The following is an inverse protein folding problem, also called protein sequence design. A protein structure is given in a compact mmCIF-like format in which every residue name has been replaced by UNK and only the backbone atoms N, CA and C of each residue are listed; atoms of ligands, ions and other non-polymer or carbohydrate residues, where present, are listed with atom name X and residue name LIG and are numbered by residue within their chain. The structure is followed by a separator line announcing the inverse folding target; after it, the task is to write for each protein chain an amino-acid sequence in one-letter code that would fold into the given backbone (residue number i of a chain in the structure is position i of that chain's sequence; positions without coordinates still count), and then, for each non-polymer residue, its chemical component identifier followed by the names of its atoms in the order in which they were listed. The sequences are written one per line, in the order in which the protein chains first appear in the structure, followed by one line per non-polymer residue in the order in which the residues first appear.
data_IF_602102647384
#
_entry.id   IF_602102647384
#
_cell.length_a   1.000
_cell.length_b   1.000
_cell.length_c   1.000
_cell.angle_alpha   90.00
_cell.angle_beta   90.00
_cell.angle_gamma   90.00
#
_symmetry.space_group_name_H-M   'P 1'
#
loop_
_entity.id
_entity.type
_entity.pdbx_description
1 polymer ?
#
# COMPACT_ATOMS: atom_id res chain seq x y z
N UNK A 1 7.21 -28.10 14.03
CA UNK A 1 6.42 -27.42 13.28
C UNK A 1 5.23 -28.16 13.31
N UNK A 2 4.35 -26.85 13.44
CA UNK A 2 2.82 -27.32 13.75
C UNK A 2 2.72 -27.22 12.00
N UNK A 3 1.82 -28.36 11.81
CA UNK A 3 1.13 -28.36 9.97
C UNK A 3 -0.33 -27.57 10.50
N UNK A 4 0.15 -26.29 10.13
CA UNK A 4 -0.86 -25.40 10.36
C UNK A 4 -1.84 -25.47 9.15
N UNK A 5 -1.36 -26.35 7.91
CA UNK A 5 -2.29 -26.12 6.35
C UNK A 5 -3.03 -27.61 6.49
N UNK A 6 -2.99 -28.62 7.87
CA UNK A 6 -3.56 -30.34 8.05
C UNK A 6 -3.90 -30.76 6.59
N UNK A 7 -3.31 -31.20 5.52
CA UNK A 7 -3.36 -32.38 4.62
C UNK A 7 -5.32 -32.46 4.45
N UNK A 8 -5.84 -31.09 3.57
CA UNK A 8 -7.27 -31.41 3.64
C UNK A 8 -7.11 -30.98 2.05
N UNK A 9 -6.94 -31.65 1.08
CA UNK A 9 -6.80 -31.66 -0.37
C UNK A 9 -7.56 -30.70 -0.68
N UNK A 10 -8.35 -29.69 -0.44
CA UNK A 10 -9.47 -28.97 -0.41
C UNK A 10 -9.33 -27.74 0.18
N UNK A 11 -8.02 -27.58 0.59
CA UNK A 11 -7.47 -25.76 1.05
C UNK A 11 -6.72 -25.30 0.52
N UNK A 12 -7.36 -24.65 0.14
CA UNK A 12 -6.60 -23.24 -0.94
C UNK A 12 -5.39 -23.26 -0.77
N UNK A 13 -5.20 -22.98 0.37
CA UNK A 13 -3.73 -22.17 1.17
C UNK A 13 -2.75 -23.58 0.87
N UNK A 14 -3.02 -25.16 0.52
CA UNK A 14 -2.10 -25.87 0.41
C UNK A 14 -1.60 -25.59 -0.83
N UNK A 15 -1.63 -24.88 -1.92
CA UNK A 15 -1.31 -24.77 -3.17
C UNK A 15 0.45 -23.93 -2.83
N UNK A 16 -0.32 -22.76 -2.09
CA UNK A 16 0.54 -22.15 -1.73
C UNK A 16 1.95 -22.55 -0.49
N UNK A 17 1.88 -24.09 0.17
CA UNK A 17 2.74 -24.30 1.03
C UNK A 17 3.92 -24.60 0.07
N UNK A 18 3.12 -25.18 -1.35
CA UNK A 18 4.17 -25.59 -2.10
C UNK A 18 4.85 -25.13 -3.05
N UNK A 19 4.42 -23.76 -3.15
CA UNK A 19 5.26 -22.84 -3.81
C UNK A 19 6.35 -22.16 -3.90
N UNK A 20 7.19 -22.37 -4.69
CA UNK A 20 8.87 -21.50 -3.95
C UNK A 20 8.51 -19.80 -4.25
N UNK A 21 7.24 -19.76 -4.41
CA UNK A 21 7.16 -18.04 -4.20
C UNK A 21 6.94 -17.39 -3.45
N UNK A 22 7.91 -16.07 -3.03
CA UNK A 22 8.21 -15.36 -1.86
C UNK A 22 7.06 -14.39 -1.88
N UNK A 23 6.35 -14.63 -0.64
CA UNK A 23 5.37 -12.97 -0.35
C UNK A 23 6.28 -12.46 0.43
N UNK A 24 5.98 -11.05 0.16
CA UNK A 24 6.75 -9.51 0.80
C UNK A 24 5.98 -9.22 1.91
N UNK A 25 5.94 -8.78 2.99
CA UNK A 25 5.31 -8.28 3.80
C UNK A 25 5.33 -6.36 4.14
N UNK A 26 4.51 -5.48 3.93
CA UNK A 26 4.66 -4.23 4.09
C UNK A 26 4.00 -4.11 5.59
N UNK A 27 4.67 -3.53 6.51
CA UNK A 27 4.68 -3.65 7.71
C UNK A 27 3.81 -1.85 7.79
N UNK A 28 2.27 -1.61 8.45
CA UNK A 28 1.81 -0.05 8.75
C UNK A 28 1.76 0.23 9.82
N UNK A 29 2.49 -0.58 10.78
CA UNK A 29 2.56 -0.14 12.35
C UNK A 29 2.53 1.20 12.32
N UNK A 30 3.97 1.90 12.24
CA UNK A 30 4.11 3.27 12.09
C UNK A 30 3.66 4.37 11.13
N UNK A 31 2.62 4.07 10.88
CA UNK A 31 1.41 4.97 10.14
C UNK A 31 -0.09 4.47 10.60
N UNK A 32 -0.80 3.25 9.91
CA UNK A 32 -1.76 2.91 9.96
C UNK A 32 -1.87 2.18 11.34
N UNK A 33 -1.09 1.56 12.25
CA UNK A 33 -1.27 1.30 13.71
C UNK A 33 -1.18 2.61 14.25
N UNK A 34 -0.88 3.72 13.63
CA UNK A 34 -0.26 4.65 15.15
C UNK A 34 -2.01 5.30 14.94
N UNK A 35 -2.92 4.94 14.00
CA UNK A 35 -4.55 5.49 13.92
C UNK A 35 -5.05 4.74 14.87
N UNK A 36 -4.73 3.70 15.70
CA UNK A 36 -5.63 3.36 16.82
C UNK A 36 -5.49 4.46 17.50
N UNK A 37 -6.94 4.02 18.54
CA UNK A 37 -7.25 5.28 19.25
C UNK A 37 -6.14 4.82 21.03
N UNK A 38 -5.65 6.02 21.44
CA UNK A 38 -4.81 5.37 22.58
C UNK A 38 -3.47 5.33 22.16
N UNK A 39 -2.79 5.11 20.56
CA UNK A 39 -1.54 4.93 20.73
C UNK A 39 -0.74 6.34 19.97
N UNK A 40 0.08 6.45 20.23
CA UNK A 40 1.03 7.88 20.19
C UNK A 40 2.70 7.52 20.01
N UNK A 41 3.20 7.23 19.35
CA UNK A 41 4.51 7.15 19.16
C UNK A 41 5.26 8.00 19.45
N UNK A 42 6.44 8.17 19.89
CA UNK A 42 7.97 9.27 19.85
C UNK A 42 8.40 8.76 18.65
N UNK A 43 9.37 9.91 18.21
CA UNK A 43 10.17 9.62 16.89
C UNK A 43 11.30 8.77 17.60
N UNK A 44 11.77 8.47 18.78
CA UNK A 44 12.69 7.29 18.80
C UNK A 44 11.96 6.04 18.84
N UNK A 45 10.92 5.98 19.17
CA UNK A 45 9.68 4.25 19.77
C UNK A 45 9.77 3.83 17.85
N UNK A 46 9.42 4.75 17.19
CA UNK A 46 9.11 4.48 15.69
C UNK A 46 10.37 4.19 14.97
N UNK A 47 11.98 4.54 15.00
CA UNK A 47 12.73 4.22 15.13
C UNK A 47 13.17 2.62 15.53
N UNK A 48 12.96 2.45 16.66
CA UNK A 48 13.40 1.24 17.59
C UNK A 48 12.24 0.21 17.10
N UNK A 49 10.93 0.16 16.43
CA UNK A 49 9.83 0.00 15.77
C UNK A 49 10.70 -0.72 14.66
N UNK A 50 11.11 0.09 14.07
CA UNK A 50 11.45 0.07 12.53
C UNK A 50 13.04 -0.88 11.82
N UNK A 51 13.84 -0.75 13.53
CA UNK A 51 15.12 -1.81 13.37
C UNK A 51 14.82 -3.00 13.57
N UNK A 52 13.34 -2.80 14.74
CA UNK A 52 13.08 -4.65 14.81
C UNK A 52 11.99 -5.02 14.03
N UNK A 53 11.59 -4.27 12.78
CA UNK A 53 10.84 -4.82 11.53
C UNK A 53 11.80 -5.38 10.59
N UNK A 54 13.53 -4.95 10.41
CA UNK A 54 13.88 -4.83 9.34
C UNK A 54 14.44 -6.20 10.05
N UNK A 55 15.19 -6.61 11.26
CA UNK A 55 15.90 -7.42 11.75
C UNK A 55 14.43 -8.34 11.81
N UNK A 56 13.42 -8.40 11.62
CA UNK A 56 12.67 -10.05 11.48
C UNK A 56 12.32 -10.53 9.66
N UNK A 57 12.74 -9.64 8.89
CA UNK A 57 12.88 -9.73 7.71
C UNK A 57 11.73 -8.63 6.94
N UNK A 58 11.21 -8.14 7.48
CA UNK A 58 10.01 -7.00 7.03
C UNK A 58 10.61 -6.69 5.81
N UNK A 59 10.17 -7.06 4.34
CA UNK A 59 10.54 -6.07 3.17
C UNK A 59 10.58 -4.73 3.06
N UNK A 60 9.15 -3.98 3.74
CA UNK A 60 8.95 -2.82 3.40
C UNK A 60 8.19 -2.68 4.82
N UNK A 61 8.23 -1.21 5.26
CA UNK A 61 8.27 -0.43 5.82
C UNK A 61 7.46 1.26 5.86
N UNK A 62 6.46 0.84 6.03
CA UNK A 62 4.96 2.25 5.95
C UNK A 62 5.48 3.26 7.41
N UNK A 63 6.50 3.87 7.02
CA UNK A 63 7.13 5.05 8.39
C UNK A 63 5.97 6.12 8.47
N UNK A 64 5.17 6.20 7.91
CA UNK A 64 4.06 7.26 8.27
C UNK A 64 3.59 8.33 6.70
N UNK A 65 3.04 9.52 7.37
CA UNK A 65 2.75 10.80 5.80
C UNK A 65 3.18 11.65 6.04
N UNK A 66 3.95 12.09 4.99
CA UNK A 66 4.88 13.15 4.82
C UNK A 66 3.78 14.18 5.27
N UNK A 67 2.51 14.41 4.50
CA UNK A 67 1.79 15.37 4.62
C UNK A 67 0.87 15.69 5.87
N UNK A 68 1.03 15.04 7.22
CA UNK A 68 0.01 15.11 8.26
C UNK A 68 1.10 16.55 9.21
N UNK A 69 2.50 17.11 8.66
CA UNK A 69 3.15 17.62 9.32
C UNK A 69 4.69 17.64 9.79
N UNK A 70 5.11 19.05 10.15
CA UNK A 70 6.56 18.83 10.13
C UNK A 70 7.22 17.62 10.61
N UNK A 71 6.46 17.47 12.06
CA UNK A 71 7.17 16.94 13.21
C UNK A 71 6.89 15.30 12.49
N UNK A 72 5.63 14.74 11.82
CA UNK A 72 5.50 14.00 11.17
C UNK A 72 6.83 13.18 10.10
N UNK A 73 6.96 14.48 9.41
CA UNK A 73 8.51 14.52 8.16
C UNK A 73 9.92 14.22 8.95
N UNK A 74 10.16 14.99 10.08
CA UNK A 74 11.07 14.54 11.01
C UNK A 74 11.19 12.99 11.49
N UNK A 75 10.15 12.86 12.11
CA UNK A 75 9.98 11.39 12.11
C UNK A 75 10.33 10.37 10.83
N UNK A 76 9.70 10.46 9.96
CA UNK A 76 9.82 10.01 8.21
C UNK A 76 11.39 9.85 8.76
N UNK A 77 12.15 11.06 8.11
CA UNK A 77 13.72 11.22 8.26
C UNK A 77 14.26 10.44 9.05
N UNK A 78 14.16 10.71 10.44
CA UNK A 78 14.87 9.61 11.32
C UNK A 78 14.87 8.27 10.99
N UNK A 79 13.50 7.72 10.73
CA UNK A 79 13.74 6.21 10.30
C UNK A 79 14.14 6.20 8.71
N UNK A 80 14.36 7.05 7.52
CA UNK A 80 14.97 7.06 6.28
C UNK A 80 16.80 6.92 6.63
N UNK A 81 16.70 7.51 7.97
CA UNK A 81 18.30 7.90 7.89
C UNK A 81 18.97 6.45 8.82
N UNK A 82 17.77 5.23 9.02
CA UNK A 82 18.47 4.20 9.43
C UNK A 82 18.99 3.86 8.25
N UNK A 83 20.37 2.40 8.26
CA UNK A 83 20.46 1.73 7.48
C UNK A 83 19.65 0.51 7.70
N UNK A 84 18.47 0.39 6.98
CA UNK A 84 17.77 -0.33 6.93
C UNK A 84 17.86 -1.42 5.45
N UNK A 85 17.72 -2.96 5.67
CA UNK A 85 17.65 -3.26 4.39
C UNK A 85 16.04 -3.25 3.76
N UNK A 86 15.00 -3.30 4.94
CA UNK A 86 14.44 -2.72 3.97
C UNK A 86 13.77 -1.54 3.49
N UNK A 87 12.60 -1.40 2.53
CA UNK A 87 12.36 -0.38 1.68
C UNK A 87 11.41 0.27 2.62
N UNK A 88 11.71 1.90 2.72
CA UNK A 88 10.87 2.52 3.53
C UNK A 88 9.87 3.77 2.62
N UNK A 89 9.32 3.50 2.96
CA UNK A 89 7.67 4.30 2.33
C UNK A 89 7.07 5.11 3.06
N UNK A 90 6.70 6.43 2.32
CA UNK A 90 5.55 7.05 2.95
C UNK A 90 4.35 7.13 2.20
N UNK A 91 3.12 6.96 3.07
CA UNK A 91 1.60 7.05 3.14
C UNK A 91 1.35 8.30 1.79
N UNK A 92 1.09 8.62 0.57
CA UNK A 92 0.98 9.70 -0.19
C UNK A 92 -0.47 9.50 -1.03
N UNK A 93 -1.50 10.87 -0.32
CA UNK A 93 -2.82 10.85 -1.11
C UNK A 93 -2.36 10.99 -2.90
N UNK A 94 -3.37 10.79 -3.55
CA UNK A 94 -3.33 11.16 -4.65
C UNK A 94 -3.45 12.33 -5.41
N UNK A 95 -2.22 13.30 -5.04
CA UNK A 95 -1.95 14.51 -5.45
C UNK A 95 -0.64 14.86 -5.30
N UNK A 96 0.25 15.40 -6.43
CA UNK A 96 1.60 15.77 -6.47
C UNK A 96 2.60 15.83 -5.45
N UNK A 97 1.98 17.20 -4.32
CA UNK A 97 2.24 17.48 -3.24
C UNK A 97 2.57 16.77 -2.11
N UNK A 98 1.95 15.68 -2.14
CA UNK A 98 2.17 14.54 -1.43
C UNK A 98 3.57 14.26 -1.73
N UNK A 99 3.48 13.22 -2.37
CA UNK A 99 5.24 12.35 -2.97
C UNK A 99 6.19 13.91 -2.97
N UNK A 100 5.80 15.34 -3.16
CA UNK A 100 7.19 16.19 -3.36
C UNK A 100 7.66 15.88 -1.54
N UNK A 101 6.24 15.47 -0.63
CA UNK A 101 6.83 15.83 0.98
C UNK A 101 7.15 15.19 1.08
N UNK A 102 6.91 13.69 0.78
CA UNK A 102 7.82 12.08 0.72
C UNK A 102 9.50 12.50 0.62
N UNK A 103 9.55 13.02 -1.21
CA UNK A 103 11.09 13.01 -1.84
C UNK A 103 11.85 13.59 -0.76
N UNK A 104 11.29 14.79 -0.10
CA UNK A 104 11.59 15.84 0.65
C UNK A 104 12.25 14.85 1.99
N UNK A 105 11.58 13.71 2.48
CA UNK A 105 12.19 12.87 3.67
C UNK A 105 12.85 11.74 3.26
N UNK A 106 13.26 11.75 2.27
CA UNK A 106 14.60 10.81 1.81
C UNK A 106 13.59 9.62 1.63
N UNK A 107 12.26 9.03 1.53
CA UNK A 107 12.05 8.11 1.31
C UNK A 107 12.10 6.79 0.30
N UNK A 108 12.23 5.58 -0.22
CA UNK A 108 12.67 4.69 -1.21
C UNK A 108 11.41 4.53 -1.92
N UNK A 109 10.16 5.33 -1.19
CA UNK A 109 9.51 4.76 -2.19
C UNK A 109 7.64 5.20 -1.43
N UNK A 110 6.69 5.19 -2.19
CA UNK A 110 5.19 5.45 -2.00
C UNK A 110 4.03 4.78 -1.91
N UNK A 111 2.93 5.04 -1.35
CA UNK A 111 1.99 4.17 -1.04
C UNK A 111 0.72 5.13 -1.57
N UNK A 112 0.41 5.32 -2.53
CA UNK A 112 -0.57 6.39 -3.43
C UNK A 112 -1.95 5.62 -3.26
N UNK A 113 -2.54 6.42 -2.84
CA UNK A 113 -4.03 6.08 -2.20
C UNK A 113 -4.68 7.09 -3.21
N UNK A 114 -6.05 6.05 -3.59
CA UNK A 114 -6.59 6.71 -4.71
C UNK A 114 -7.70 6.63 -4.71
N UNK A 115 -9.08 7.11 -5.06
CA UNK A 115 -10.88 6.64 -4.39
C UNK A 115 -10.95 5.27 -5.35
N UNK A 116 -11.08 4.28 -5.06
CA UNK A 116 -11.73 3.12 -5.83
C UNK A 116 -12.94 3.35 -5.91
N UNK A 117 -13.85 3.38 -5.21
CA UNK A 117 -15.58 3.49 -5.15
C UNK A 117 -16.33 4.65 -5.18
N UNK A 118 -17.19 4.42 -6.16
CA UNK A 118 -17.99 5.36 -6.61
C UNK A 118 -18.35 6.25 -5.56
N UNK A 119 -18.42 6.22 -4.60
CA UNK A 119 -18.83 6.91 -3.15
C UNK A 119 -17.79 7.84 -2.71
N UNK A 120 -16.59 7.53 -3.15
CA UNK A 120 -14.95 7.97 -2.62
C UNK A 120 -14.88 9.07 -3.80
N UNK A 121 -15.35 8.83 -5.02
CA UNK A 121 -14.77 9.65 -6.51
C UNK A 121 -16.13 11.04 -6.18
N UNK A 122 -17.47 10.68 -6.06
CA UNK A 122 -17.76 11.71 -6.23
C UNK A 122 -18.17 12.20 -5.24
N UNK A 123 -17.99 11.87 -3.82
CA UNK A 123 -18.17 12.34 -2.61
C UNK A 123 -17.54 12.91 -1.62
N UNK A 124 -16.14 12.28 -1.94
CA UNK A 124 -14.95 12.39 -1.07
C UNK A 124 -14.46 13.40 -1.76
N UNK A 125 -14.13 13.42 -2.98
CA UNK A 125 -13.43 13.57 -4.26
C UNK A 125 -13.92 15.05 -5.01
N UNK A 126 -14.91 14.34 -5.50
CA UNK A 126 -15.68 15.41 -6.10
C UNK A 126 -15.29 15.52 -7.38
N UNK A 127 -14.89 14.08 -8.52
CA UNK A 127 -14.10 14.00 -9.61
C UNK A 127 -14.77 12.87 -10.01
N UNK A 128 -14.48 12.53 -11.66
CA UNK A 128 -14.97 11.59 -12.24
C UNK A 128 -13.87 10.10 -12.37
N UNK A 129 -14.11 8.90 -13.05
CA UNK A 129 -13.85 7.70 -12.95
C UNK A 129 -12.00 8.07 -13.84
N UNK A 130 -12.67 8.92 -14.82
CA UNK A 130 -11.67 9.52 -15.86
C UNK A 130 -10.85 9.98 -15.00
N UNK A 131 -10.67 10.79 -14.39
CA UNK A 131 -10.42 11.92 -13.97
C UNK A 131 -9.08 11.23 -12.80
N UNK A 132 -10.22 10.37 -12.01
CA UNK A 132 -8.71 9.65 -11.25
C UNK A 132 -8.30 8.57 -12.09
N UNK A 133 -8.25 7.99 -13.06
CA UNK A 133 -7.58 7.33 -14.14
C UNK A 133 -6.68 8.01 -14.65
N UNK A 134 -6.80 9.14 -15.25
CA UNK A 134 -5.82 9.60 -15.65
C UNK A 134 -4.49 10.41 -14.86
N UNK A 135 -5.67 11.32 -13.45
CA UNK A 135 -4.40 11.60 -12.53
C UNK A 135 -3.64 10.83 -11.83
N UNK A 136 -4.25 9.39 -11.38
CA UNK A 136 -3.27 8.26 -11.41
C UNK A 136 -1.81 7.87 -11.86
N UNK A 137 -2.18 8.07 -13.12
CA UNK A 137 -1.29 7.53 -14.31
C UNK A 137 0.07 8.83 -14.47
N UNK A 138 -0.67 9.72 -14.17
CA UNK A 138 0.56 10.74 -14.18
C UNK A 138 0.76 10.98 -12.87
N UNK A 139 0.45 10.99 -11.72
CA UNK A 139 1.28 10.79 -10.36
C UNK A 139 2.50 9.55 -10.50
N UNK A 140 1.72 8.16 -10.95
CA UNK A 140 2.37 7.23 -11.28
C UNK A 140 4.04 7.32 -11.69
N UNK A 141 4.00 8.19 -13.32
CA UNK A 141 5.12 8.44 -13.85
C UNK A 141 6.15 9.32 -12.63
N UNK A 142 4.89 10.38 -12.48
CA UNK A 142 5.81 11.33 -11.62
C UNK A 142 6.42 11.14 -10.20
N UNK A 143 6.26 10.11 -9.92
CA UNK A 143 7.13 9.25 -8.51
C UNK A 143 8.12 8.30 -9.37
N UNK A 144 7.95 7.87 -10.30
CA UNK A 144 9.19 6.93 -11.44
C UNK A 144 10.05 7.61 -11.79
N UNK A 145 9.84 8.94 -11.87
CA UNK A 145 10.62 9.74 -12.55
C UNK A 145 11.76 10.51 -11.76
N UNK A 146 11.36 9.85 -10.18
CA UNK A 146 12.20 10.43 -9.14
C UNK A 146 12.46 9.42 -8.38
N UNK A 147 12.82 7.94 -9.29
CA UNK A 147 13.33 6.84 -8.67
C UNK A 147 12.79 5.66 -7.58
N UNK A 148 11.53 6.80 -7.48
CA UNK A 148 10.30 5.67 -5.57
C UNK A 148 10.28 4.59 -6.50
N UNK A 149 9.99 3.28 -6.01
CA UNK A 149 9.50 2.38 -5.38
C UNK A 149 7.65 2.79 -5.67
N UNK A 150 6.79 2.74 -5.92
CA UNK A 150 5.42 3.22 -5.86
C UNK A 150 4.37 2.10 -6.14
N UNK A 151 3.53 1.77 -4.72
CA UNK A 151 2.24 0.70 -4.71
C UNK A 151 1.25 2.03 -5.15
N UNK A 152 -0.03 1.75 -5.49
CA UNK A 152 -1.30 2.60 -5.48
C UNK A 152 -2.10 1.47 -4.71
N UNK A 153 -3.02 2.32 -4.14
CA UNK A 153 -4.04 1.53 -3.24
C UNK A 153 -5.20 2.00 -3.84
N UNK A 154 -6.25 1.09 -3.97
CA UNK A 154 -7.56 1.38 -3.93
C UNK A 154 -8.55 1.64 -3.00
N UNK A 155 -8.30 2.88 -2.43
CA UNK A 155 -9.26 2.97 -1.22
C UNK A 155 -10.96 2.43 -1.58
N UNK A 156 -11.31 2.34 -0.68
CA UNK A 156 -12.35 1.38 -0.74
C UNK A 156 -12.97 0.58 -1.63
N UNK A 157 -11.67 -0.71 -1.65
CA UNK A 157 -11.93 -1.43 -3.22
C UNK A 157 -12.90 -2.42 -2.99
N UNK A 158 -13.39 -2.49 -1.81
CA UNK A 158 -14.35 -3.64 -1.21
C UNK A 158 -15.68 -3.23 -2.12
N UNK A 159 -15.75 -1.99 -2.15
CA UNK A 159 -17.28 -1.51 -2.66
C UNK A 159 -17.01 -0.55 -4.11
N UNK A 160 -16.20 -0.66 -4.73
CA UNK A 160 -16.10 -0.44 -6.00
C UNK A 160 -16.64 -1.41 -7.05
N UNK A 161 -16.34 -0.75 -8.06
CA UNK A 161 -16.95 -1.62 -9.49
C UNK A 161 -15.75 -2.46 -10.23
N UNK A 162 -15.46 -3.55 -10.24
CA UNK A 162 -14.41 -4.91 -10.54
C UNK A 162 -13.90 -4.23 -11.51
N UNK A 163 -15.01 -4.09 -13.02
CA UNK A 163 -13.77 -3.42 -14.15
C UNK A 163 -13.78 -1.91 -14.11
N UNK A 164 -13.77 -0.81 -13.15
CA UNK A 164 -13.21 0.04 -12.96
C UNK A 164 -12.03 0.01 -11.85
N UNK A 165 -11.87 -0.61 -11.13
CA UNK A 165 -10.69 -1.04 -10.49
C UNK A 165 -9.63 -1.47 -11.17
N UNK A 166 -9.87 -2.45 -11.75
CA UNK A 166 -9.27 -3.35 -12.90
C UNK A 166 -8.63 -2.13 -13.90
N UNK A 167 -9.67 -1.20 -14.98
CA UNK A 167 -9.12 -0.12 -15.47
C UNK A 167 -8.17 1.01 -14.76
N UNK A 168 -8.41 0.98 -13.53
CA UNK A 168 -7.91 2.14 -12.43
C UNK A 168 -6.00 1.78 -12.66
N UNK A 169 -6.15 0.21 -11.54
CA UNK A 169 -4.85 -0.65 -11.28
C UNK A 169 -3.83 -0.81 -12.78
N UNK A 170 -4.98 -1.17 -13.94
CA UNK A 170 -4.18 -1.46 -15.23
C UNK A 170 -3.19 -0.36 -15.81
N UNK A 171 -3.91 1.20 -15.43
CA UNK A 171 -3.28 2.47 -15.70
C UNK A 171 -2.21 2.97 -14.68
N UNK A 172 -1.94 2.26 -13.17
CA UNK A 172 -1.51 2.33 -12.71
C UNK A 172 -0.26 1.85 -12.68
N UNK A 173 0.13 0.53 -13.55
CA UNK A 173 0.64 -0.40 -13.62
C UNK A 173 1.10 0.05 -15.32
N UNK A 174 0.83 0.08 -15.76
CA UNK A 174 0.78 0.78 -17.34
C UNK A 174 1.86 2.12 -17.14
N UNK A 175 1.76 2.74 -16.80
CA UNK A 175 2.76 4.11 -15.97
C UNK A 175 4.04 3.71 -14.85
N UNK A 176 3.61 2.57 -14.80
CA UNK A 176 5.04 1.94 -13.93
C UNK A 176 5.37 1.80 -12.58
N UNK A 177 3.77 1.48 -12.05
CA UNK A 177 3.97 1.28 -10.69
C UNK A 177 4.49 -0.34 -10.29
N UNK A 178 5.02 -0.36 -8.93
CA UNK A 178 5.64 -1.42 -9.09
C UNK A 178 4.58 -2.54 -8.31
N UNK A 179 3.59 -2.06 -7.67
CA UNK A 179 2.76 -3.10 -7.33
C UNK A 179 1.14 -2.22 -6.99
N UNK A 180 0.21 -2.98 -7.17
CA UNK A 180 -1.25 -2.24 -7.29
C UNK A 180 -1.55 -2.85 -5.57
N UNK A 181 -2.73 -2.43 -5.17
CA UNK A 181 -2.85 -3.00 -3.92
C UNK A 181 -4.45 -2.70 -3.71
N UNK A 182 -5.44 -3.97 -3.64
CA UNK A 182 -7.32 -4.24 -2.60
C UNK A 182 -7.25 -4.09 -1.59
N UNK A 183 -7.79 -2.60 -1.64
CA UNK A 183 -7.80 -2.47 -0.19
C UNK A 183 -9.39 -2.39 0.17
N UNK A 184 -10.07 -3.38 1.18
CA UNK A 184 -10.81 -3.59 2.15
C UNK A 184 -11.06 -2.87 3.16
N UNK A 185 -10.91 -1.40 3.00
CA UNK A 185 -10.72 -0.42 4.00
C UNK A 185 -12.43 -0.26 5.40
N UNK A 186 -13.26 -0.81 4.79
CA UNK A 186 -14.11 -0.65 5.92
C UNK A 186 -14.43 -2.48 6.19
N UNK A 187 -14.20 -2.93 5.76
CA UNK A 187 -14.05 -4.56 6.86
C UNK A 187 -15.29 -5.40 5.98
N UNK A 188 -15.82 -4.59 4.45
CA UNK A 188 -17.49 -5.59 3.55
C UNK A 188 -17.15 -6.61 2.90
N UNK A 189 -16.05 -7.21 2.37
CA UNK A 189 -15.63 -7.80 1.26
C UNK A 189 -15.89 -9.64 1.72
N UNK A 190 -16.50 -10.69 1.51
CA UNK A 190 -16.92 -11.54 2.17
C UNK A 190 -15.17 -12.39 1.20
N UNK A 191 -14.71 -13.70 1.84
CA UNK A 191 -13.81 -14.18 1.47
C UNK A 191 -13.74 -14.71 -0.39
N UNK A 192 -14.69 -14.99 -0.95
CA UNK A 192 -15.22 -15.03 -2.25
C UNK A 192 -15.11 -13.82 -3.26
N UNK A 193 -15.53 -12.81 -2.62
CA UNK A 193 -15.22 -11.65 -3.51
C UNK A 193 -13.90 -10.94 -3.21
N UNK A 194 -13.17 -11.35 -2.08
CA UNK A 194 -12.05 -10.54 -1.79
C UNK A 194 -11.20 -11.44 -3.13
N UNK A 195 -11.28 -12.97 -2.80
CA UNK A 195 -10.81 -14.15 -4.45
C UNK A 195 -10.74 -13.42 -5.31
N UNK A 196 -12.12 -13.24 -5.91
CA UNK A 196 -12.18 -12.37 -7.27
C UNK A 196 -12.00 -11.53 -7.67
N UNK A 197 -11.78 -10.26 -6.62
CA UNK A 197 -10.79 -8.87 -7.15
C UNK A 197 -9.43 -9.27 -6.80
N UNK A 198 -8.77 -9.97 -6.04
CA UNK A 198 -7.44 -10.07 -6.15
C UNK A 198 -7.04 -11.09 -6.97
N UNK A 199 -7.84 -12.39 -7.66
CA UNK A 199 -7.78 -12.95 -8.87
C UNK A 199 -7.27 -12.15 -10.28
N UNK A 200 -8.50 -11.40 -10.44
CA UNK A 200 -8.60 -10.53 -11.68
C UNK A 200 -7.49 -9.54 -11.51
N UNK A 201 -7.11 -8.35 -10.12
CA UNK A 201 -6.20 -8.01 -10.53
C UNK A 201 -4.82 -8.17 -10.58
N UNK A 202 -4.45 -9.60 -9.95
CA UNK A 202 -2.92 -10.71 -10.14
C UNK A 202 -2.65 -10.71 -11.50
N UNK A 203 -3.89 -10.91 -12.54
CA UNK A 203 -3.60 -11.17 -14.09
C UNK A 203 -2.98 -9.94 -14.94
N UNK A 204 -3.24 -8.74 -13.71
CA UNK A 204 -2.15 -7.57 -14.33
C UNK A 204 -1.44 -7.34 -14.09
N UNK A 205 -0.75 -7.57 -12.75
CA UNK A 205 0.79 -7.85 -12.65
C UNK A 205 0.77 -7.92 -10.70
N UNK A 206 1.69 -7.49 -10.59
CA UNK A 206 1.56 -7.46 -9.04
C UNK A 206 0.93 -7.17 -8.17
N UNK A 207 0.44 -7.75 -6.97
CA UNK A 207 -0.84 -7.01 -6.54
C UNK A 207 -0.84 -7.46 -5.05
N UNK A 208 -1.58 -6.84 -3.96
CA UNK A 208 -1.09 -6.72 -2.38
C UNK A 208 -2.48 -7.08 -1.62
N UNK A 209 -2.65 -6.68 -1.14
CA UNK A 209 -3.88 -6.50 -0.44
C UNK A 209 -3.76 -6.32 0.87
N UNK A 210 -4.93 -5.28 1.28
CA UNK A 210 -4.68 -4.14 2.78
C UNK A 210 -5.78 -4.83 3.21
N UNK A 211 -5.99 -5.09 4.60
CA UNK A 211 -7.61 -5.64 5.14
C UNK A 211 -7.28 -5.25 6.67
#
# INVERSE_FOLDING_TARGET
MVDLFGGNPDNPLASIADSDETVQLLDTTLRDGEQAPGVSLMPEEKADIARSLDRAGIGFIEAGSACTGEGERETIRRVTDLDLDATVTSFARGIRNDIDLALDCGVDGVTIVVPGSDKHIERKVGTTHDEVVETTGDLVAYAKDHDLWVEVIGEDGSRADLDFLERLMGEALDAGADRSCYADTVGHATPEKTYEYVSRLAELGPVSTHT
#
